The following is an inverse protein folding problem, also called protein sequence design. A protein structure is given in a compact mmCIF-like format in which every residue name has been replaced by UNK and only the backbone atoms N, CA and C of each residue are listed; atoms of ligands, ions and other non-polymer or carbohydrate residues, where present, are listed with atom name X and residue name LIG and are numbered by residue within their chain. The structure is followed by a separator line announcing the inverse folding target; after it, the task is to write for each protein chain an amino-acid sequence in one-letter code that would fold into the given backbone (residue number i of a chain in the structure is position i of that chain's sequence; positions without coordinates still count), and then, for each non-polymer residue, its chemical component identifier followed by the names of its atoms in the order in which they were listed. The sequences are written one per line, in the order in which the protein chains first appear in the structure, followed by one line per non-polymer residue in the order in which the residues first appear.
data_IF_455345583399
#
_entry.id   IF_455345583399
#
_cell.length_a   1.000
_cell.length_b   1.000
_cell.length_c   1.000
_cell.angle_alpha   90.00
_cell.angle_beta   90.00
_cell.angle_gamma   90.00
#
_symmetry.space_group_name_H-M   'P 1'
#
loop_
_entity.id
_entity.type
_entity.pdbx_description
1 polymer ?
#
# COMPACT_ATOMS: atom_id res chain seq x y z
N UNK A 1 -65.74 0.05 36.41
CA UNK A 1 -64.48 -0.34 36.02
C UNK A 1 -63.99 -0.63 34.76
N UNK A 2 -63.06 0.74 34.99
CA UNK A 2 -62.14 0.67 33.29
C UNK A 2 -60.96 -0.13 34.09
N UNK A 3 -60.46 -0.88 33.17
CA UNK A 3 -59.19 -2.01 32.99
C UNK A 3 -58.81 -0.90 32.07
N UNK A 4 -57.42 -0.25 32.34
CA UNK A 4 -56.41 0.68 31.29
C UNK A 4 -55.22 -0.76 31.27
N UNK A 5 -54.72 -1.16 29.51
CA UNK A 5 -54.18 -1.69 29.37
C UNK A 5 -53.34 -1.02 28.34
N UNK A 6 -51.96 -1.14 29.09
CA UNK A 6 -51.14 -0.14 28.65
C UNK A 6 -49.59 -1.23 27.90
N UNK A 7 -50.10 -0.93 27.13
CA UNK A 7 -48.92 -1.61 25.58
C UNK A 7 -47.75 -1.11 25.47
N UNK A 8 -46.84 -1.90 26.44
CA UNK A 8 -45.26 -1.84 26.27
C UNK A 8 -44.50 -1.93 24.96
N UNK A 9 -44.35 -1.15 24.14
CA UNK A 9 -43.96 -0.90 22.84
C UNK A 9 -42.57 -0.98 23.01
N UNK A 10 -41.74 -2.56 22.53
CA UNK A 10 -40.30 -2.64 22.76
C UNK A 10 -39.93 -2.35 21.44
N UNK A 11 -39.28 -0.99 21.71
CA UNK A 11 -38.36 -0.40 20.22
C UNK A 11 -37.21 -1.37 19.81
N UNK A 12 -37.02 -2.62 19.09
CA UNK A 12 -35.66 -2.87 18.70
C UNK A 12 -34.65 -1.99 18.08
N UNK A 13 -33.83 -1.47 18.98
CA UNK A 13 -32.87 -1.17 17.70
C UNK A 13 -31.73 -1.71 17.19
N UNK A 14 -32.07 -2.25 15.98
CA UNK A 14 -30.97 -3.03 15.44
C UNK A 14 -29.88 -2.09 15.29
N UNK A 15 -28.96 -1.81 15.71
CA UNK A 15 -27.35 -1.03 15.79
C UNK A 15 -27.10 -2.00 14.98
N UNK A 16 -27.10 -1.75 13.47
CA UNK A 16 -26.13 -2.17 12.30
C UNK A 16 -24.76 -2.00 12.62
N UNK A 17 -23.76 -2.59 12.87
CA UNK A 17 -22.60 -3.13 13.05
C UNK A 17 -21.87 -2.18 11.49
N UNK A 18 -21.75 -1.61 11.19
CA UNK A 18 -21.13 -1.15 10.20
C UNK A 18 -19.83 -1.73 9.92
N UNK A 19 -19.59 -2.95 8.90
CA UNK A 19 -18.41 -3.65 9.24
C UNK A 19 -17.89 -2.71 8.24
N UNK A 20 -17.03 -1.95 8.95
CA UNK A 20 -16.25 -1.01 8.17
C UNK A 20 -14.86 -2.05 7.41
N UNK A 21 -15.04 -2.42 6.56
CA UNK A 21 -13.94 -3.40 5.94
C UNK A 21 -12.77 -2.86 5.71
N UNK A 22 -11.65 -2.92 6.64
CA UNK A 22 -10.74 -2.00 6.23
C UNK A 22 -10.00 -2.35 4.89
N UNK A 23 -9.70 -0.76 3.85
CA UNK A 23 -8.76 -1.15 3.03
C UNK A 23 -7.49 -2.27 2.83
N UNK A 24 -7.73 -3.34 2.18
CA UNK A 24 -6.88 -4.38 2.25
C UNK A 24 -5.28 -4.21 1.88
N UNK A 25 -4.62 -2.72 1.33
CA UNK A 25 -3.33 -2.75 1.47
C UNK A 25 -3.38 -1.86 2.70
N UNK A 26 -4.42 -1.64 3.72
CA UNK A 26 -3.49 -1.02 4.75
C UNK A 26 -3.25 -1.93 6.06
N UNK A 27 -2.06 -1.44 7.14
CA UNK A 27 -1.47 -1.93 7.83
C UNK A 27 0.29 -2.14 7.38
N UNK A 28 0.94 -2.83 8.43
CA UNK A 28 2.07 -3.45 8.00
C UNK A 28 2.58 -4.86 6.81
N UNK A 29 3.32 -4.54 6.31
CA UNK A 29 4.09 -5.27 5.29
C UNK A 29 5.54 -5.92 5.51
N UNK A 30 5.69 -7.12 5.68
CA UNK A 30 7.46 -7.65 5.59
C UNK A 30 7.68 -8.13 4.93
N UNK A 31 8.83 -7.98 3.96
CA UNK A 31 9.07 -9.09 2.95
C UNK A 31 9.65 -10.32 3.12
N UNK A 32 9.36 -10.87 2.17
CA UNK A 32 9.56 -12.44 2.87
C UNK A 32 10.18 -12.22 1.22
N UNK A 33 11.41 -12.89 1.69
CA UNK A 33 13.08 -13.01 0.70
C UNK A 33 12.49 -14.30 -0.24
N UNK A 34 12.38 -15.62 0.71
CA UNK A 34 12.18 -16.62 -0.18
C UNK A 34 11.11 -16.61 -1.44
N UNK A 35 10.23 -15.85 -1.51
CA UNK A 35 8.86 -16.15 -2.07
C UNK A 35 9.40 -15.07 -3.00
N UNK A 36 10.41 -13.91 -3.32
CA UNK A 36 10.59 -12.97 -3.92
C UNK A 36 11.69 -12.99 -5.17
N UNK A 37 11.51 -12.11 -5.88
CA UNK A 37 12.92 -12.07 -7.13
C UNK A 37 12.69 -10.92 -7.25
N UNK A 38 14.07 -10.70 -7.13
CA UNK A 38 15.10 -9.09 -7.05
C UNK A 38 15.46 -9.28 -8.59
N UNK A 39 15.44 -8.05 -9.18
CA UNK A 39 16.61 -7.33 -10.21
C UNK A 39 17.53 -7.24 -9.50
N UNK A 40 19.13 -7.43 -10.16
CA UNK A 40 20.33 -7.35 -9.71
C UNK A 40 20.21 -5.70 -9.40
N UNK A 41 20.92 -5.53 -8.24
CA UNK A 41 21.38 -4.14 -8.04
C UNK A 41 20.09 -2.73 -7.50
N UNK A 42 19.11 -3.70 -7.37
CA UNK A 42 18.17 -3.01 -6.97
C UNK A 42 17.80 -2.86 -5.32
N UNK A 43 17.80 -1.85 -5.13
CA UNK A 43 16.79 -1.42 -3.70
C UNK A 43 15.92 -2.90 -3.15
N UNK A 44 16.34 -3.18 -1.90
CA UNK A 44 15.26 -4.15 -0.97
C UNK A 44 14.25 -3.64 0.35
N UNK A 45 12.90 -3.18 -0.32
CA UNK A 45 12.24 -2.59 1.11
C UNK A 45 11.79 -3.59 2.00
N UNK A 46 12.28 -3.67 2.86
CA UNK A 46 12.13 -4.95 4.25
C UNK A 46 10.59 -4.63 4.56
N UNK A 47 10.43 -3.68 4.65
CA UNK A 47 9.05 -3.42 5.57
C UNK A 47 8.62 -2.09 5.11
N UNK A 48 7.33 -2.12 4.78
CA UNK A 48 6.26 -0.83 4.33
C UNK A 48 4.90 -1.33 4.99
N UNK A 49 4.64 0.30 5.66
CA UNK A 49 3.62 0.30 6.51
C UNK A 49 2.49 1.46 5.57
N UNK A 50 1.41 0.84 5.65
CA UNK A 50 0.18 1.71 5.10
C UNK A 50 -0.81 2.22 6.53
N UNK A 51 -0.81 3.55 6.50
CA UNK A 51 -1.32 4.27 7.82
C UNK A 51 -2.56 5.34 6.99
N UNK A 52 -3.79 4.94 7.80
CA UNK A 52 -4.75 6.46 7.99
C UNK A 52 -4.35 7.67 8.00
N UNK A 53 -4.48 8.67 7.11
CA UNK A 53 -3.66 10.17 7.21
C UNK A 53 -4.93 11.39 7.17
N UNK A 54 -6.03 11.13 7.98
CA UNK A 54 -7.43 12.18 7.37
C UNK A 54 -8.38 11.41 6.35
N UNK A 55 -8.15 12.15 5.48
CA UNK A 55 -8.28 11.96 3.96
C UNK A 55 -7.61 11.04 2.94
N UNK A 56 -6.23 10.98 3.42
CA UNK A 56 -4.70 10.71 2.74
C UNK A 56 -4.95 9.04 3.47
N UNK A 57 -3.65 8.48 2.79
CA UNK A 57 -3.10 7.24 3.10
C UNK A 57 -1.53 7.74 3.65
N UNK A 58 -1.05 7.44 4.37
CA UNK A 58 0.65 7.83 4.53
C UNK A 58 0.97 6.37 4.10
N UNK A 59 2.49 6.31 3.31
CA UNK A 59 3.21 5.03 3.64
C UNK A 59 4.53 5.50 3.76
N UNK A 60 5.23 4.42 5.06
CA UNK A 60 6.22 4.62 5.10
C UNK A 60 7.22 3.33 4.46
N UNK A 61 8.17 3.71 3.71
CA UNK A 61 8.83 2.25 3.58
C UNK A 61 10.67 2.47 3.91
N UNK A 62 10.76 1.30 5.02
CA UNK A 62 12.32 1.11 5.08
C UNK A 62 12.73 0.05 4.80
N UNK A 63 14.51 -0.07 4.17
CA UNK A 63 14.82 -0.96 3.64
C UNK A 63 16.05 -0.80 3.55
N UNK A 64 17.14 -1.53 2.47
CA UNK A 64 18.57 -1.42 1.92
C UNK A 64 18.87 -1.36 0.79
N UNK A 65 19.52 -0.39 0.72
CA UNK A 65 19.99 -0.04 -0.81
C UNK A 65 20.79 -1.17 -1.90
N UNK A 66 21.79 -1.51 -2.76
CA UNK A 66 22.16 -2.05 -3.35
C UNK A 66 23.65 -2.29 -2.71
N UNK A 67 24.15 -1.25 -1.27
CA UNK A 67 25.47 -1.34 -0.99
C UNK A 67 24.94 -1.99 0.27
N UNK A 68 23.65 -1.84 0.74
CA UNK A 68 23.45 -2.63 2.33
C UNK A 68 23.29 -1.69 3.14
N UNK A 69 23.28 -0.54 3.03
CA UNK A 69 22.78 0.85 3.39
C UNK A 69 21.68 0.63 3.90
N UNK A 70 21.01 1.53 4.86
CA UNK A 70 19.70 1.74 5.70
C UNK A 70 18.97 2.64 4.93
N UNK A 71 17.46 2.77 4.03
CA UNK A 71 16.79 3.07 3.39
C UNK A 71 15.49 3.79 3.91
N UNK A 72 15.48 4.79 4.07
CA UNK A 72 13.86 5.23 4.66
C UNK A 72 13.19 6.31 3.88
N UNK A 73 12.29 6.29 3.16
CA UNK A 73 11.24 7.08 2.69
C UNK A 73 9.76 7.19 2.97
N UNK A 74 9.09 8.16 2.84
CA UNK A 74 7.66 8.25 3.25
C UNK A 74 7.07 8.98 1.91
N UNK A 75 5.98 8.52 1.59
CA UNK A 75 4.49 9.35 0.91
C UNK A 75 3.62 9.50 1.48
N UNK A 76 2.94 10.13 1.18
CA UNK A 76 1.35 10.68 1.59
C UNK A 76 0.61 11.14 0.48
N UNK A 77 -0.64 10.74 0.22
CA UNK A 77 -1.52 10.83 -0.95
C UNK A 77 -2.57 10.17 -0.69
N UNK A 78 -3.43 10.44 -1.90
CA UNK A 78 -4.66 9.34 -2.17
C UNK A 78 -4.46 8.40 -3.01
N UNK A 79 -5.41 6.97 -3.24
CA UNK A 79 -5.11 6.26 -4.25
C UNK A 79 -6.03 6.76 -5.59
N UNK A 80 -5.70 7.67 -6.08
CA UNK A 80 -6.31 8.46 -7.01
C UNK A 80 -5.72 8.74 -8.48
N UNK A 81 -4.38 7.99 -8.19
CA UNK A 81 -3.90 8.08 -10.10
C UNK A 81 -2.81 9.27 -9.91
N UNK A 82 -2.93 10.45 -9.14
CA UNK A 82 -1.66 11.75 -9.03
C UNK A 82 -0.86 11.62 -8.00
N UNK A 83 0.05 12.28 -8.98
CA UNK A 83 1.40 12.19 -8.35
C UNK A 83 1.67 13.03 -6.87
N UNK A 84 2.30 12.49 -6.08
CA UNK A 84 2.25 13.05 -4.70
C UNK A 84 4.03 13.26 -4.31
N UNK A 85 4.27 13.87 -3.91
CA UNK A 85 5.37 13.96 -3.10
C UNK A 85 6.05 12.55 -2.55
N UNK A 86 7.57 12.00 -2.44
CA UNK A 86 7.93 11.22 -2.31
C UNK A 86 9.12 12.08 -1.29
N UNK A 87 9.68 11.71 0.19
CA UNK A 87 10.46 12.51 0.60
C UNK A 87 11.48 11.59 1.28
N UNK A 88 12.86 11.32 1.08
CA UNK A 88 13.84 10.34 1.73
C UNK A 88 14.39 9.42 0.79
N UNK A 89 13.62 9.44 -0.74
CA UNK A 89 14.14 8.27 -1.63
C UNK A 89 15.33 9.37 -3.02
N UNK A 90 15.83 8.76 -3.04
CA UNK A 90 17.57 9.95 -3.62
C UNK A 90 16.96 9.10 -5.44
N UNK A 91 16.23 8.37 -5.22
CA UNK A 91 15.43 7.79 -6.77
C UNK A 91 14.70 7.94 -7.32
N UNK A 92 13.87 9.31 -6.31
CA UNK A 92 12.52 9.45 -7.09
C UNK A 92 11.84 10.17 -5.99
N UNK A 93 11.48 11.54 -6.81
CA UNK A 93 10.73 12.42 -5.99
C UNK A 93 9.09 12.48 -5.84
N UNK A 94 8.24 12.05 -6.92
CA UNK A 94 6.94 11.78 -6.80
C UNK A 94 6.54 10.19 -7.43
N UNK A 95 5.44 9.72 -6.46
CA UNK A 95 5.20 8.64 -6.55
C UNK A 95 3.15 9.09 -6.81
N UNK A 96 2.99 8.06 -7.84
CA UNK A 96 1.22 7.65 -7.83
C UNK A 96 0.65 6.63 -7.51
N UNK A 97 -0.22 6.19 -6.73
CA UNK A 97 -1.23 5.13 -6.68
C UNK A 97 -2.38 5.33 -7.41
N UNK A 98 -2.99 4.21 -8.30
CA UNK A 98 -4.23 4.44 -8.74
C UNK A 98 -4.60 2.60 -8.12
N UNK A 99 -6.17 3.30 -7.39
CA UNK A 99 -7.05 1.94 -7.33
C UNK A 99 -7.62 1.45 -8.17
N UNK A 100 -7.11 0.13 -8.82
CA UNK A 100 -7.85 -0.90 -9.59
C UNK A 100 -9.16 -1.37 -9.54
N UNK A 101 -8.85 -2.13 -8.03
CA UNK A 101 -9.90 -2.92 -7.80
C UNK A 101 -9.49 -2.74 -6.15
N UNK A 102 -10.48 -3.18 -5.24
CA UNK A 102 -10.39 -3.38 -3.78
C UNK A 102 -9.00 -3.69 -2.92
N UNK A 103 -8.00 -5.00 -3.99
CA UNK A 103 -6.96 -5.27 -3.79
C UNK A 103 -5.74 -5.21 -4.69
N UNK A 104 -5.80 -4.34 -5.99
CA UNK A 104 -5.11 -4.41 -6.56
C UNK A 104 -4.89 -2.57 -6.66
N UNK A 105 -3.80 -2.12 -6.54
CA UNK A 105 -2.92 -1.03 -7.13
C UNK A 105 -2.42 -0.83 -8.04
N UNK A 106 -2.16 0.14 -9.21
CA UNK A 106 -1.16 0.20 -10.03
C UNK A 106 -0.46 1.43 -9.27
N UNK A 107 0.89 1.38 -9.43
CA UNK A 107 1.74 2.45 -9.15
C UNK A 107 3.01 2.70 -9.64
N UNK A 108 3.29 4.31 -10.02
CA UNK A 108 4.10 4.87 -10.75
C UNK A 108 5.23 5.86 -9.99
N UNK A 109 6.58 5.46 -10.06
CA UNK A 109 7.49 5.99 -9.16
C UNK A 109 7.95 7.06 -10.44
N UNK A 110 8.41 8.46 -10.26
CA UNK A 110 8.95 9.25 -11.05
C UNK A 110 10.36 10.10 -10.36
N UNK A 111 11.27 10.39 -11.42
CA UNK A 111 12.48 11.27 -10.58
C UNK A 111 12.85 12.35 -11.95
N UNK A 112 12.62 13.67 -11.49
CA UNK A 112 12.35 14.80 -12.51
C UNK A 112 11.53 14.68 -13.47
N UNK A 113 10.06 14.61 -13.28
CA UNK A 113 8.62 13.88 -14.15
C UNK A 113 9.18 13.02 -14.82
N UNK A 114 10.25 12.32 -15.06
CA UNK A 114 10.27 11.23 -15.94
C UNK A 114 9.97 9.79 -15.07
N UNK A 115 9.38 8.86 -15.81
CA UNK A 115 8.44 7.65 -15.01
C UNK A 115 10.13 6.50 -15.11
N UNK A 116 10.73 6.50 -13.55
CA UNK A 116 11.70 5.27 -13.21
C UNK A 116 11.28 4.07 -12.89
N UNK A 117 10.41 3.68 -12.19
CA UNK A 117 9.35 2.45 -11.99
C UNK A 117 7.83 2.67 -11.93
N UNK A 118 7.26 1.60 -12.92
CA UNK A 118 6.11 1.12 -12.84
C UNK A 118 5.76 -0.39 -12.33
N UNK A 119 4.56 -0.47 -12.33
CA UNK A 119 4.21 -1.77 -11.41
C UNK A 119 2.76 -2.01 -11.05
N UNK A 120 2.49 -2.99 -10.44
CA UNK A 120 1.01 -3.25 -9.89
C UNK A 120 1.33 -4.11 -8.36
N UNK A 121 0.66 -3.89 -7.62
CA UNK A 121 0.60 -4.25 -6.18
C UNK A 121 -0.33 -5.00 -5.96
N UNK A 122 -0.55 -6.60 -5.57
CA UNK A 122 -1.73 -7.27 -5.46
C UNK A 122 -2.17 -8.04 -4.28
N UNK A 123 -2.92 -7.77 -3.26
CA UNK A 123 -3.09 -8.12 -1.89
C UNK A 123 -3.97 -9.78 -2.52
N UNK A 124 -3.60 -10.93 -1.88
CA UNK A 124 -3.85 -12.44 -1.83
C UNK A 124 -5.77 -12.12 -1.22
N UNK A 125 -6.46 -12.83 -1.54
CA UNK A 125 -7.66 -13.21 -1.54
C UNK A 125 -7.99 -13.09 0.28
N UNK A 126 -7.33 -13.74 0.93
CA UNK A 126 -7.00 -14.20 2.77
C UNK A 126 -6.79 -12.67 3.30
N UNK A 127 -5.91 -11.48 2.58
CA UNK A 127 -5.35 -10.47 3.09
C UNK A 127 -3.93 -10.48 4.08
N UNK A 128 -3.51 -11.76 3.68
CA UNK A 128 -2.01 -12.41 4.50
C UNK A 128 -1.07 -11.68 3.67
N UNK A 129 -1.03 -12.00 2.00
CA UNK A 129 0.08 -11.37 1.51
C UNK A 129 0.04 -10.46 0.30
N UNK A 130 1.02 -9.83 0.13
CA UNK A 130 1.31 -8.75 -1.12
C UNK A 130 2.19 -9.17 -1.92
N UNK A 131 1.81 -9.12 -3.66
CA UNK A 131 2.93 -9.35 -4.08
C UNK A 131 3.19 -8.05 -5.02
N UNK A 132 3.80 -7.38 -5.11
CA UNK A 132 4.11 -6.19 -5.93
C UNK A 132 5.66 -6.43 -6.98
N UNK A 133 4.84 -6.45 -8.51
CA UNK A 133 5.26 -6.81 -9.59
C UNK A 133 5.68 -5.41 -9.97
N UNK A 134 6.96 -5.18 -10.01
CA UNK A 134 7.93 -3.68 -10.65
C UNK A 134 8.33 -3.64 -11.74
N UNK A 135 8.30 -2.98 -12.95
CA UNK A 135 9.73 -2.65 -13.67
C UNK A 135 9.85 -1.04 -13.78
N UNK A 136 11.35 -1.24 -14.74
CA UNK A 136 11.85 0.06 -14.62
C UNK A 136 12.95 0.13 -15.49
N UNK A 137 13.66 1.23 -15.03
CA UNK A 137 15.00 1.63 -16.00
C UNK A 137 15.95 2.18 -14.69
N UNK A 138 17.05 1.55 -14.41
CA UNK A 138 17.97 1.94 -13.49
C UNK A 138 18.41 3.53 -14.27
N UNK A 139 19.60 3.82 -13.08
CA UNK A 139 20.38 4.96 -13.28
C UNK A 139 21.19 4.83 -14.41
N UNK A 140 21.83 3.56 -14.97
CA UNK A 140 22.86 3.00 -16.21
C UNK A 140 21.75 2.73 -17.26
N UNK A 141 20.40 3.34 -17.32
CA UNK A 141 19.65 3.15 -18.15
C UNK A 141 19.08 1.46 -18.80
N UNK A 142 19.22 0.74 -17.76
CA UNK A 142 19.28 -0.94 -17.79
C UNK A 142 17.83 -1.07 -17.62
N UNK A 143 17.47 -1.45 -17.77
CA UNK A 143 15.42 -2.14 -17.71
C UNK A 143 16.00 -3.57 -16.93
N UNK A 144 14.81 -3.21 -15.84
CA UNK A 144 15.08 -4.38 -14.55
C UNK A 144 13.57 -4.52 -14.43
N UNK A 145 12.93 -5.79 -13.93
CA UNK A 145 11.86 -6.26 -13.57
C UNK A 145 12.30 -7.15 -12.49
N UNK A 146 11.18 -6.84 -11.25
CA UNK A 146 11.60 -7.69 -9.70
C UNK A 146 9.92 -8.05 -9.43
N UNK A 147 9.68 -9.45 -8.95
CA UNK A 147 8.56 -9.52 -8.34
C UNK A 147 8.80 -9.77 -7.18
N UNK A 148 8.44 -9.17 -5.67
CA UNK A 148 8.20 -8.78 -4.55
C UNK A 148 7.59 -9.30 -3.97
N UNK A 149 7.19 -10.51 -2.69
CA UNK A 149 6.21 -10.97 -1.70
C UNK A 149 6.45 -10.16 -0.33
N UNK A 150 5.18 -9.78 -0.05
CA UNK A 150 5.60 -9.98 1.54
C UNK A 150 3.98 -10.14 2.74
N UNK A 151 4.46 -10.80 3.46
CA UNK A 151 3.58 -11.57 4.65
C UNK A 151 3.00 -9.84 5.36
N UNK A 152 1.51 -10.01 5.56
CA UNK A 152 0.95 -8.97 6.95
C UNK A 152 1.59 -9.38 8.24
N UNK A 153 1.94 -8.14 8.90
CA UNK A 153 1.72 -8.56 10.11
C UNK A 153 0.77 -8.13 11.08
#
# INVERSE_FOLDING_TARGET
MKTNTTGLALALCFFGAAVCFADPQMGTWKLNEAKSKFAAGVPKNEMVVYEAAGENVKITVDGKDKDGNATHNEWTGKFDGKDYPVTGDPNQDARSYKKVNDRTLEMTAKKDGKVTVSGRIVVSADGKTRTVTVGGTDADGKKFQSKVVYDKQ
#
